data_IF_663970633928
#
_entry.id   IF_663970633928
#
_cell.length_a   1.000
_cell.length_b   1.000
_cell.length_c   1.000
_cell.angle_alpha   90.00
_cell.angle_beta   90.00
_cell.angle_gamma   90.00
#
_symmetry.space_group_name_H-M   'P 1'
#
loop_
_entity.id
_entity.type
_entity.pdbx_description
1 polymer ?
#
# COMPACT_ATOMS: atom_id res chain seq x y z
N UNK A 1 5.16 -10.70 0.79
CA UNK A 1 4.19 -9.77 0.98
C UNK A 1 2.78 -9.76 0.38
N UNK A 2 1.85 -9.37 1.13
CA UNK A 2 0.65 -9.39 0.57
C UNK A 2 0.15 -8.06 0.21
N UNK A 3 -0.50 -7.72 -1.26
CA UNK A 3 -0.74 -6.63 -1.10
C UNK A 3 -2.68 -6.65 -1.77
N UNK A 4 -3.32 -6.01 -1.05
CA UNK A 4 -4.86 -6.18 -1.07
C UNK A 4 -5.34 -4.40 -1.73
N UNK A 5 -5.70 -4.66 -2.72
CA UNK A 5 -6.55 -3.33 -3.11
C UNK A 5 -7.90 -3.65 -3.21
N UNK A 6 -8.94 -2.82 -2.88
CA UNK A 6 -10.43 -2.97 -2.87
C UNK A 6 -11.27 -1.99 -3.29
N UNK A 7 -12.14 -1.48 -3.24
CA UNK A 7 -12.84 -0.68 -4.13
C UNK A 7 -14.66 -0.52 -2.86
N UNK A 8 -14.90 0.46 -1.61
CA UNK A 8 -16.20 0.18 -1.09
C UNK A 8 -16.42 1.39 -1.21
N UNK A 9 -17.83 1.64 -2.01
CA UNK A 9 -18.55 2.71 -1.82
C UNK A 9 -18.15 3.46 -2.72
N UNK A 10 -17.18 3.48 -3.92
CA UNK A 10 -16.31 4.63 -4.60
C UNK A 10 -14.91 4.72 -3.87
N UNK A 11 -15.06 4.41 -2.57
CA UNK A 11 -13.54 4.56 -1.99
C UNK A 11 -12.61 3.42 -2.50
N UNK A 12 -11.29 3.86 -2.54
CA UNK A 12 -10.39 2.70 -2.82
C UNK A 12 -9.46 2.61 -1.34
N UNK A 13 -9.08 1.39 -1.54
CA UNK A 13 -8.51 1.25 -0.55
C UNK A 13 -7.28 -0.21 -0.60
N UNK A 14 -6.43 0.11 0.32
CA UNK A 14 -4.83 -0.96 0.21
C UNK A 14 -4.39 -1.28 1.44
N UNK A 15 -4.04 -2.22 1.33
CA UNK A 15 -3.90 -3.03 2.95
C UNK A 15 -2.55 -3.58 2.23
N UNK A 16 -1.59 -3.54 3.36
CA UNK A 16 -0.13 -3.76 2.76
C UNK A 16 0.46 -4.98 3.72
N UNK A 17 0.95 -6.23 3.72
CA UNK A 17 1.43 -6.80 4.63
C UNK A 17 2.70 -7.36 4.39
N UNK A 18 3.81 -6.96 5.77
CA UNK A 18 5.14 -7.63 5.35
C UNK A 18 5.14 -8.83 5.99
N UNK A 19 6.37 -9.75 5.74
CA UNK A 19 6.74 -11.20 6.50
C UNK A 19 8.12 -10.36 7.44
N UNK A 20 8.25 -10.86 8.52
CA UNK A 20 9.67 -10.33 9.43
C UNK A 20 10.84 -10.34 8.79
N UNK A 21 10.93 -10.84 7.61
CA UNK A 21 12.32 -10.80 6.83
C UNK A 21 12.36 -10.00 6.23
N UNK A 22 11.57 -9.79 5.37
CA UNK A 22 10.85 -8.35 4.42
C UNK A 22 11.17 -7.01 5.31
N UNK A 23 10.72 -7.01 6.48
CA UNK A 23 10.88 -5.76 7.11
C UNK A 23 12.19 -5.79 7.67
N UNK A 24 12.90 -7.05 7.99
CA UNK A 24 14.22 -7.04 8.59
C UNK A 24 15.53 -6.47 7.33
N UNK A 25 14.87 -6.52 5.96
CA UNK A 25 15.30 -5.96 4.48
C UNK A 25 14.89 -4.65 4.32
N UNK A 26 14.64 -3.86 5.55
CA UNK A 26 14.54 -2.82 5.62
C UNK A 26 13.23 -2.34 4.91
N UNK A 27 12.31 -2.91 4.08
CA UNK A 27 11.41 -2.39 3.54
C UNK A 27 9.86 -1.91 5.34
N UNK A 28 9.18 -1.43 4.84
CA UNK A 28 8.44 -1.28 5.78
C UNK A 28 6.97 -0.51 5.20
N UNK A 29 5.76 -0.66 5.63
CA UNK A 29 4.58 -1.58 5.05
C UNK A 29 4.22 0.06 5.03
N UNK A 30 4.13 0.98 5.73
CA UNK A 30 3.61 1.90 6.29
C UNK A 30 4.39 2.78 4.92
N UNK A 31 5.84 3.04 4.60
CA UNK A 31 5.87 3.85 3.53
C UNK A 31 5.76 3.30 2.39
N UNK A 32 5.26 1.57 1.98
CA UNK A 32 4.97 1.55 0.78
C UNK A 32 3.18 2.22 0.53
N UNK A 33 2.80 1.78 1.21
CA UNK A 33 1.48 2.89 1.14
C UNK A 33 1.48 4.35 1.48
N UNK A 34 2.41 4.45 1.88
CA UNK A 34 2.21 6.42 2.06
C UNK A 34 2.28 6.27 0.60
N UNK A 35 3.46 6.16 -0.04
CA UNK A 35 3.93 6.37 -1.92
C UNK A 35 2.78 5.99 -2.20
N UNK A 36 2.02 5.27 -2.21
CA UNK A 36 0.76 4.45 -3.14
C UNK A 36 -0.40 5.14 -3.08
N UNK A 37 -0.33 5.35 -1.84
CA UNK A 37 -1.57 6.25 -1.18
C UNK A 37 -1.93 7.56 -1.84
N UNK A 38 -0.68 8.36 -2.49
CA UNK A 38 -0.74 9.29 -3.59
C UNK A 38 -1.17 8.99 -5.05
N UNK A 39 -1.46 7.97 -5.30
CA UNK A 39 -2.14 7.67 -6.49
C UNK A 39 -3.45 7.33 -6.65
N UNK A 40 -3.78 7.17 -5.20
CA UNK A 40 -5.21 7.09 -5.01
C UNK A 40 -6.08 8.34 -4.38
N UNK A 41 -5.15 9.03 -4.37
CA UNK A 41 -5.38 10.70 -3.84
C UNK A 41 -5.96 10.52 -2.13
N UNK A 42 -4.51 9.90 -1.61
CA UNK A 42 -5.36 9.69 -0.18
C UNK A 42 -4.33 9.54 0.52
N UNK A 43 -4.16 8.88 2.23
CA UNK A 43 -2.92 9.09 2.81
C UNK A 43 -3.45 7.44 3.85
N UNK A 44 -2.50 7.23 4.26
CA UNK A 44 -1.95 5.91 4.71
C UNK A 44 -0.63 6.06 5.66
N UNK A 45 -0.86 4.88 6.60
CA UNK A 45 0.35 4.55 7.42
C UNK A 45 -0.06 3.16 8.41
N UNK A 46 1.13 2.99 9.09
CA UNK A 46 0.63 1.64 10.08
C UNK A 46 2.05 1.64 10.58
N UNK A 47 2.24 0.41 10.53
CA UNK A 47 3.39 -0.40 11.41
C UNK A 47 4.12 -1.03 10.04
N UNK A 48 5.53 -1.40 10.71
CA UNK A 48 6.86 -1.91 9.10
C UNK A 48 6.02 -3.02 8.79
N UNK A 49 5.31 -4.03 9.36
CA UNK A 49 4.50 -5.25 9.24
C UNK A 49 3.12 -5.06 8.30
N UNK A 50 2.43 -3.82 8.70
CA UNK A 50 1.59 -4.11 8.33
C UNK A 50 0.61 -2.58 8.34
N UNK A 51 -0.03 -2.38 7.04
CA UNK A 51 -0.14 -0.91 7.15
C UNK A 51 -1.58 -0.80 6.15
N UNK A 52 -2.31 0.36 6.29
CA UNK A 52 -3.20 0.61 4.91
C UNK A 52 -3.57 2.08 4.68
N UNK A 53 -4.47 2.05 3.95
CA UNK A 53 -4.52 3.22 3.03
C UNK A 53 -5.80 3.31 2.92
N UNK A 54 -6.13 4.71 2.36
CA UNK A 54 -7.56 4.97 1.81
C UNK A 54 -7.51 6.22 0.72
N UNK A 55 -8.41 6.39 -0.52
CA UNK A 55 -8.10 7.66 -1.02
C UNK A 55 -9.53 7.85 -1.51
N UNK A 56 -9.13 8.42 -2.34
CA UNK A 56 -10.76 9.38 -3.25
C UNK A 56 -11.12 8.87 -4.84
N UNK A 57 -9.31 8.05 -5.32
CA UNK A 57 -9.58 7.70 -6.57
C UNK A 57 -9.32 6.82 -7.11
N UNK A 58 -10.48 5.52 -7.22
CA UNK A 58 -10.50 4.04 -7.34
C UNK A 58 -9.74 4.11 -8.89
N UNK A 59 -9.30 4.65 -9.71
CA UNK A 59 -8.99 4.91 -10.85
C UNK A 59 -7.45 4.53 -10.80
N UNK A 60 -7.03 4.94 -9.66
CA UNK A 60 -5.60 5.09 -9.31
C UNK A 60 -4.97 3.74 -8.88
N UNK A 61 -5.95 2.62 -8.58
CA UNK A 61 -5.73 1.59 -7.33
C UNK A 61 -4.62 0.94 -7.88
N UNK A 62 -5.18 0.13 -9.54
CA UNK A 62 -3.62 -0.59 -10.26
C UNK A 62 -2.62 -0.31 -9.97
N UNK A 63 -2.73 1.18 -10.37
CA UNK A 63 -1.22 2.22 -9.85
C UNK A 63 -0.63 1.87 -8.68
N UNK A 64 -1.52 2.13 -7.70
CA UNK A 64 -1.15 1.89 -6.24
C UNK A 64 -0.65 0.49 -5.70
N UNK A 65 -1.09 -0.47 -6.46
CA UNK A 65 -0.59 -1.52 -6.57
C UNK A 65 0.71 -1.83 -6.89
N UNK A 66 0.80 -1.55 -7.85
CA UNK A 66 1.76 -1.72 -8.65
C UNK A 66 2.94 -1.02 -8.18
N UNK A 67 3.01 0.41 -7.58
CA UNK A 67 3.77 1.02 -7.04
C UNK A 67 4.45 0.30 -5.72
N UNK A 68 3.26 0.08 -4.78
CA UNK A 68 3.87 -1.03 -3.65
C UNK A 68 4.72 -2.33 -4.35
N UNK A 69 4.64 -2.56 -5.39
CA UNK A 69 5.69 -4.10 -5.93
C UNK A 69 6.49 -3.65 -6.06
N UNK A 70 6.80 -2.40 -6.95
CA UNK A 70 7.81 -1.53 -7.12
C UNK A 70 8.94 -1.35 -6.30
N UNK A 71 8.39 -0.69 -5.69
CA UNK A 71 9.06 -0.23 -4.27
C UNK A 71 9.85 -1.08 -3.18
N UNK A 72 8.97 -2.54 -3.32
CA UNK A 72 9.41 -3.26 -2.87
C UNK A 72 10.40 -4.27 -3.12
N UNK A 73 10.60 -3.95 -4.42
CA UNK A 73 11.51 -4.59 -5.25
C UNK A 73 11.68 -5.96 -5.83
N UNK A 74 10.03 -5.93 -5.47
CA UNK A 74 9.91 -7.33 -6.12
C UNK A 74 9.09 -7.93 -7.27
#
# INVERSE_FOLDING_TARGET
MVVIGSVDGGKPMLTVMLSEDLVKNGLKAGNLVKEAAKLIQGGGGGAPHFATAGGKNPEGLLQAVDKVIELAGL
#
